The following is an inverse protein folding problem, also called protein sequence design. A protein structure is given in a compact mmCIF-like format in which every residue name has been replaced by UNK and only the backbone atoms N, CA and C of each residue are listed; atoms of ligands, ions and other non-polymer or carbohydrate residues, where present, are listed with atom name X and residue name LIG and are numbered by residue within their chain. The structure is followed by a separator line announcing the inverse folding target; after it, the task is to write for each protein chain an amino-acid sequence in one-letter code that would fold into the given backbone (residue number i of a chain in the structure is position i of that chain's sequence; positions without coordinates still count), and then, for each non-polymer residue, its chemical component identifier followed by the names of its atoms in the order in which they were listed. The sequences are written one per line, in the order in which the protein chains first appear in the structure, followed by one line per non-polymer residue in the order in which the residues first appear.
data_IF_983569208889
#
_entry.id   IF_983569208889
#
_cell.length_a   1.000
_cell.length_b   1.000
_cell.length_c   1.000
_cell.angle_alpha   90.00
_cell.angle_beta   90.00
_cell.angle_gamma   90.00
#
_symmetry.space_group_name_H-M   'P 1'
#
loop_
_entity.id
_entity.type
_entity.pdbx_description
1 polymer ?
#
# COMPACT_ATOMS: atom_id res chain seq x y z
N UNK A 1 4.45 16.36 -22.25
CA UNK A 1 4.19 16.12 -21.24
C UNK A 1 4.37 17.14 -20.03
N UNK A 2 3.61 17.13 -19.17
CA UNK A 2 3.32 18.47 -18.17
C UNK A 2 4.59 18.71 -17.29
N UNK A 3 5.85 19.19 -16.97
CA UNK A 3 6.20 19.06 -16.30
C UNK A 3 5.65 19.12 -14.30
N UNK A 4 5.53 18.20 -13.43
CA UNK A 4 4.74 17.92 -12.46
C UNK A 4 5.34 18.74 -11.28
N UNK A 5 6.59 19.62 -11.42
CA UNK A 5 7.62 20.53 -10.58
C UNK A 5 7.33 21.74 -10.99
N UNK A 6 6.94 21.82 -12.56
CA UNK A 6 6.99 23.63 -12.79
C UNK A 6 6.10 24.50 -11.90
N UNK A 7 6.83 25.35 -11.33
CA UNK A 7 6.53 26.53 -10.41
C UNK A 7 6.97 26.08 -8.69
N UNK A 8 7.58 25.02 -8.53
CA UNK A 8 8.29 24.61 -7.69
C UNK A 8 9.40 25.60 -7.65
N UNK A 9 9.54 25.82 -5.80
CA UNK A 9 11.36 26.85 -5.02
C UNK A 9 12.05 25.82 -5.83
N UNK A 10 12.37 24.26 -5.17
CA UNK A 10 12.90 23.32 -5.47
C UNK A 10 13.13 22.48 -6.45
N UNK A 11 14.20 22.34 -6.85
CA UNK A 11 14.54 21.16 -8.42
C UNK A 11 13.72 20.02 -8.07
N UNK A 12 13.40 19.11 -9.39
CA UNK A 12 12.23 17.68 -8.46
C UNK A 12 12.85 16.83 -8.39
N UNK A 13 14.65 16.50 -8.76
CA UNK A 13 15.36 15.60 -8.27
C UNK A 13 15.19 15.87 -6.38
N UNK A 14 15.27 16.65 -5.98
CA UNK A 14 14.87 17.10 -4.47
C UNK A 14 14.15 16.86 -4.12
N UNK A 15 12.80 16.83 -4.36
CA UNK A 15 11.68 16.62 -3.57
C UNK A 15 11.12 15.26 -4.35
N UNK A 16 11.61 14.56 -5.23
CA UNK A 16 11.31 13.29 -5.28
C UNK A 16 12.40 12.42 -4.70
N UNK A 17 13.39 12.75 -4.36
CA UNK A 17 14.89 12.22 -3.21
C UNK A 17 14.17 11.93 -1.48
N UNK A 18 13.41 13.56 -1.04
CA UNK A 18 12.56 13.25 0.14
C UNK A 18 11.53 12.69 0.46
N UNK A 19 10.55 12.85 -1.07
CA UNK A 19 9.35 11.95 -0.91
C UNK A 19 9.66 10.04 -1.11
N UNK A 20 10.99 9.99 -1.76
CA UNK A 20 11.55 8.55 -1.91
C UNK A 20 12.00 8.29 -0.44
N UNK A 21 12.52 9.23 0.22
CA UNK A 21 13.08 8.81 1.60
C UNK A 21 12.51 8.70 2.89
N UNK A 22 11.27 9.54 2.45
CA UNK A 22 9.86 9.33 3.46
C UNK A 22 9.43 8.09 3.18
N UNK A 23 8.97 8.08 2.36
CA UNK A 23 8.13 6.61 1.46
C UNK A 23 9.11 5.27 2.05
N UNK A 24 9.97 5.29 1.96
CA UNK A 24 11.04 4.14 2.12
C UNK A 24 11.63 3.87 3.29
N UNK A 25 12.34 4.67 3.96
CA UNK A 25 13.08 4.73 5.43
C UNK A 25 12.21 4.86 6.55
N UNK A 26 12.36 4.83 7.87
CA UNK A 26 11.83 4.69 8.88
C UNK A 26 12.29 6.31 9.21
N UNK A 27 11.99 6.90 8.65
CA UNK A 27 12.72 9.08 8.94
C UNK A 27 11.14 9.74 9.11
N UNK A 28 11.16 10.48 9.86
CA UNK A 28 10.37 11.61 10.53
C UNK A 28 10.76 12.45 9.10
N UNK A 29 9.71 13.47 9.04
CA UNK A 29 9.74 14.60 8.56
C UNK A 29 11.06 15.91 8.43
N UNK A 30 10.90 15.60 10.08
CA UNK A 30 12.00 16.51 10.85
C UNK A 30 13.44 15.92 10.60
N UNK A 31 13.76 14.42 10.77
CA UNK A 31 14.88 13.89 9.95
C UNK A 31 15.30 14.54 8.72
N UNK A 32 14.48 14.39 8.18
CA UNK A 32 14.76 14.62 6.27
C UNK A 32 15.28 16.12 6.25
N UNK A 33 14.32 16.84 7.15
CA UNK A 33 14.42 18.36 7.14
C UNK A 33 15.91 18.78 7.80
N UNK A 34 16.49 17.97 8.70
CA UNK A 34 18.10 17.96 9.04
C UNK A 34 18.73 17.26 8.14
N UNK A 35 18.85 16.18 7.83
CA UNK A 35 19.79 15.70 6.69
C UNK A 35 19.92 16.35 5.45
N UNK A 36 18.93 17.14 5.09
CA UNK A 36 18.81 18.09 4.03
C UNK A 36 19.89 19.58 4.22
N UNK A 37 19.28 20.30 5.88
CA UNK A 37 20.33 21.11 6.08
C UNK A 37 21.52 20.72 6.07
N UNK A 38 21.99 19.52 6.38
CA UNK A 38 23.37 18.68 6.59
C UNK A 38 24.15 18.93 5.11
N UNK A 39 23.27 19.24 4.14
CA UNK A 39 23.49 19.32 2.91
C UNK A 39 23.45 20.75 2.30
N UNK A 40 23.50 21.42 3.20
CA UNK A 40 23.41 22.65 2.20
C UNK A 40 21.86 23.55 1.62
N UNK A 41 20.72 22.44 2.08
CA UNK A 41 19.55 23.25 1.62
C UNK A 41 18.69 22.33 2.96
N UNK A 42 18.23 24.25 2.75
CA UNK A 42 16.88 24.49 3.99
C UNK A 42 15.55 24.18 3.05
N UNK A 43 15.41 22.85 3.96
CA UNK A 43 13.83 22.55 3.56
C UNK A 43 13.11 22.37 4.85
N UNK A 44 11.92 23.17 4.90
CA UNK A 44 11.24 22.73 6.52
C UNK A 44 10.66 21.38 6.11
N UNK A 45 10.57 21.21 7.56
CA UNK A 45 9.59 19.70 7.75
C UNK A 45 8.03 19.76 6.48
N UNK A 46 7.29 20.94 6.92
CA UNK A 46 6.04 20.91 6.62
C UNK A 46 5.90 20.83 5.32
N UNK A 47 6.88 21.66 4.45
CA UNK A 47 7.28 21.29 2.86
C UNK A 47 7.24 20.00 2.43
N UNK A 48 8.22 19.02 3.12
CA UNK A 48 8.57 17.65 2.82
C UNK A 48 6.93 16.67 2.91
N UNK A 49 6.74 16.92 4.08
CA UNK A 49 5.22 16.81 3.89
C UNK A 49 3.88 17.12 3.20
N UNK A 50 4.07 18.72 2.63
CA UNK A 50 3.28 19.04 1.59
C UNK A 50 3.75 17.82 0.19
N UNK A 51 4.96 17.79 -0.25
CA UNK A 51 5.26 17.31 -1.23
C UNK A 51 5.15 15.47 -1.16
N UNK A 52 5.09 14.80 0.04
CA UNK A 52 4.97 13.62 -0.12
C UNK A 52 2.97 13.53 -0.09
N UNK A 53 2.25 14.31 0.62
CA UNK A 53 1.12 14.53 0.25
C UNK A 53 0.45 14.42 -1.25
N UNK A 54 1.45 15.70 -2.09
CA UNK A 54 1.29 15.41 -3.32
C UNK A 54 1.72 14.45 -4.24
N UNK A 55 2.99 13.94 -4.01
CA UNK A 55 3.60 13.28 -5.16
C UNK A 55 3.49 12.03 -4.60
N UNK A 56 3.27 10.60 -3.57
CA UNK A 56 2.84 9.66 -3.03
C UNK A 56 1.65 9.24 -4.48
N UNK A 57 0.11 9.71 -4.19
CA UNK A 57 -0.73 9.47 -5.00
C UNK A 57 -0.22 9.18 -6.76
N UNK A 58 0.33 10.17 -7.25
CA UNK A 58 1.09 10.86 -8.54
C UNK A 58 2.05 9.13 -8.95
N UNK A 59 2.46 9.16 -8.06
CA UNK A 59 4.08 8.13 -8.11
C UNK A 59 3.13 6.46 -8.13
N UNK A 60 2.13 6.55 -6.87
CA UNK A 60 1.15 4.95 -7.36
C UNK A 60 0.62 4.97 -8.59
N UNK A 61 0.00 6.25 -8.84
CA UNK A 61 -0.83 6.26 -10.38
C UNK A 61 -0.18 5.82 -11.31
N UNK A 62 1.05 6.43 -11.44
CA UNK A 62 2.20 6.09 -12.60
C UNK A 62 2.56 4.72 -12.38
N UNK A 63 3.23 4.03 -11.14
CA UNK A 63 3.49 2.99 -11.58
C UNK A 63 2.19 2.03 -11.68
N UNK A 64 1.31 1.36 -11.83
CA UNK A 64 0.14 1.26 -11.48
C UNK A 64 0.08 0.41 -13.19
N UNK A 65 -0.20 1.24 -13.64
CA UNK A 65 -0.12 1.16 -15.19
C UNK A 65 0.74 0.11 -15.81
N UNK A 66 2.07 0.10 -14.78
CA UNK A 66 3.49 -0.79 -15.28
C UNK A 66 3.49 -2.21 -14.03
N UNK A 67 2.85 -2.28 -13.59
CA UNK A 67 3.05 -3.30 -12.66
C UNK A 67 2.54 -5.03 -13.73
N UNK A 68 3.45 -5.96 -13.20
CA UNK A 68 3.49 -7.19 -13.87
C UNK A 68 2.28 -7.63 -13.06
N UNK A 69 1.89 -8.99 -13.93
CA UNK A 69 0.35 -9.84 -13.14
C UNK A 69 1.06 -10.32 -12.35
N UNK A 70 -0.11 -10.70 -11.44
CA UNK A 70 0.12 -11.06 -10.08
C UNK A 70 -0.12 -12.92 -10.34
N UNK A 71 0.35 -14.03 -9.43
CA UNK A 71 -0.42 -15.32 -9.77
C UNK A 71 -1.75 -15.60 -8.87
N UNK A 72 -2.40 -16.39 -9.50
CA UNK A 72 -3.90 -16.91 -8.98
C UNK A 72 -4.16 -17.39 -7.48
N UNK A 73 -2.56 -17.91 -6.79
CA UNK A 73 -3.04 -17.74 -5.29
C UNK A 73 -2.61 -16.37 -4.72
N UNK A 74 -3.62 -16.04 -3.74
CA UNK A 74 -3.77 -15.03 -3.15
C UNK A 74 -4.06 -15.25 -1.17
N UNK A 75 -3.40 -14.71 -0.49
CA UNK A 75 -3.15 -14.48 0.96
C UNK A 75 -3.80 -12.89 1.08
N UNK A 76 -4.19 -13.06 1.90
CA UNK A 76 -5.14 -11.95 2.83
C UNK A 76 -5.08 -11.80 3.95
N UNK A 77 -5.00 -10.59 4.49
CA UNK A 77 -4.66 -10.59 6.00
C UNK A 77 -5.06 -8.92 6.38
N UNK A 78 -5.53 -8.52 7.60
CA UNK A 78 -5.53 -7.17 8.17
C UNK A 78 -4.55 -6.90 9.10
N UNK A 79 -4.28 -5.35 9.20
CA UNK A 79 -3.02 -5.26 10.05
C UNK A 79 -3.98 -3.52 10.60
N UNK A 80 -3.30 -3.34 11.80
CA UNK A 80 -3.82 -1.96 12.20
C UNK A 80 -2.84 -0.83 12.11
N UNK A 81 -3.46 0.17 12.15
CA UNK A 81 -2.82 1.23 11.85
C UNK A 81 -3.86 3.00 12.51
N UNK A 82 -3.22 3.25 13.55
CA UNK A 82 -3.52 4.32 13.92
C UNK A 82 -3.61 5.46 13.66
N UNK A 83 -4.88 6.11 12.81
CA UNK A 83 -5.67 7.20 12.13
C UNK A 83 -6.07 8.00 13.08
N UNK A 84 -6.24 9.76 13.03
CA UNK A 84 -6.46 10.45 13.68
C UNK A 84 -6.90 9.81 15.42
N UNK A 85 -5.63 9.12 16.09
CA UNK A 85 -6.21 8.61 17.28
C UNK A 85 -6.79 7.41 17.44
N UNK A 86 -7.18 7.00 16.44
CA UNK A 86 -8.02 5.92 16.49
C UNK A 86 -7.93 4.60 16.06
N UNK A 87 -7.51 3.42 16.03
CA UNK A 87 -7.52 2.20 15.41
C UNK A 87 -8.07 1.86 14.27
N UNK A 88 -7.49 1.64 12.59
CA UNK A 88 -8.43 1.38 11.75
C UNK A 88 -7.09 0.08 11.26
N UNK A 89 -8.06 -0.72 10.13
CA UNK A 89 -8.18 -1.81 9.36
C UNK A 89 -7.15 -1.61 8.39
N UNK A 90 -5.79 -1.74 7.94
CA UNK A 90 -5.39 -1.99 6.67
C UNK A 90 -5.60 -3.46 6.19
N UNK A 91 -6.48 -3.33 5.48
CA UNK A 91 -6.64 -4.99 4.71
C UNK A 91 -5.70 -4.99 3.43
N UNK A 92 -4.77 -5.82 3.36
CA UNK A 92 -3.64 -6.28 2.21
C UNK A 92 -3.85 -7.93 1.79
N UNK A 93 -3.27 -7.74 0.91
CA UNK A 93 -3.14 -8.72 -0.04
C UNK A 93 -1.85 -8.70 -1.55
N UNK A 94 -1.46 -10.12 -0.45
CA UNK A 94 -0.02 -10.81 -1.47
C UNK A 94 -0.41 -11.74 -2.44
N UNK A 95 0.59 -12.10 -3.54
CA UNK A 95 -0.05 -13.51 -4.11
C UNK A 95 1.03 -14.29 -3.53
N UNK A 96 1.26 -15.94 -3.86
CA UNK A 96 1.98 -16.81 -3.04
C UNK A 96 3.33 -16.68 -3.47
N UNK A 97 3.66 -15.25 -4.37
CA UNK A 97 5.45 -15.22 -4.13
C UNK A 97 5.45 -13.89 -3.33
N UNK A 98 4.55 -13.52 -2.82
CA UNK A 98 5.13 -12.27 -2.00
C UNK A 98 4.71 -10.81 -2.90
N UNK A 99 4.20 -10.81 -3.99
CA UNK A 99 3.97 -9.57 -4.74
C UNK A 99 2.75 -9.11 -4.19
N UNK A 100 2.85 -7.96 -4.50
CA UNK A 100 1.59 -6.75 -3.63
C UNK A 100 0.40 -6.65 -4.76
N UNK A 101 -0.86 -7.08 -4.11
CA UNK A 101 -1.91 -7.20 -4.65
C UNK A 101 -2.63 -5.65 -4.64
N UNK A 102 -3.12 -5.44 -3.80
CA UNK A 102 -3.38 -3.92 -3.56
C UNK A 102 -3.76 -3.85 -2.02
N UNK A 103 -4.11 -2.75 -0.99
CA UNK A 103 -4.61 -2.59 0.55
C UNK A 103 -5.81 -1.92 0.33
N UNK A 104 -6.54 -2.02 1.54
CA UNK A 104 -7.35 -1.08 1.56
C UNK A 104 -7.39 -0.42 3.23
N UNK A 105 -7.64 0.94 3.51
CA UNK A 105 -7.68 1.17 5.18
C UNK A 105 -8.83 1.55 4.90
N UNK A 106 -9.58 0.93 6.26
CA UNK A 106 -11.19 0.73 6.33
C UNK A 106 -11.32 0.94 8.08
N UNK A 107 -12.26 1.75 8.38
CA UNK A 107 -12.37 1.75 9.83
C UNK A 107 -13.18 0.92 10.31
N UNK A 108 -13.63 -0.20 9.95
CA UNK A 108 -14.46 -1.38 10.56
C UNK A 108 -13.66 -2.73 9.78
N UNK A 109 -14.21 -3.55 10.86
CA UNK A 109 -13.58 -4.98 10.12
C UNK A 109 -14.72 -5.90 9.90
N UNK A 110 -15.36 -5.76 8.63
CA UNK A 110 -16.70 -6.44 8.31
C UNK A 110 -16.92 -6.69 7.29
N UNK A 111 -17.49 -7.89 6.62
CA UNK A 111 -17.76 -8.50 5.85
C UNK A 111 -18.07 -7.71 4.21
N UNK A 112 -18.60 -6.36 4.44
CA UNK A 112 -18.62 -5.60 3.79
C UNK A 112 -17.35 -4.52 3.45
N UNK A 113 -16.50 -3.98 4.21
CA UNK A 113 -15.15 -3.71 4.36
C UNK A 113 -14.08 -4.84 3.44
N UNK A 114 -14.45 -6.40 3.56
CA UNK A 114 -13.98 -7.24 3.10
C UNK A 114 -14.24 -7.36 1.41
N UNK A 115 -15.75 -7.25 1.50
CA UNK A 115 -15.82 -7.28 0.19
C UNK A 115 -16.12 -6.15 -0.67
N UNK A 116 -15.46 -5.11 0.29
CA UNK A 116 -14.86 -3.60 -0.80
C UNK A 116 -13.90 -3.57 -1.09
N UNK A 117 -13.06 -4.31 -0.28
CA UNK A 117 -11.21 -4.94 -0.78
C UNK A 117 -11.53 -5.50 -1.90
N UNK A 118 -11.86 -6.66 -1.72
CA UNK A 118 -11.82 -7.92 -3.18
C UNK A 118 -12.06 -6.67 -4.33
N UNK A 119 -13.46 -6.17 -4.38
CA UNK A 119 -14.14 -5.64 -5.02
C UNK A 119 -12.69 -4.96 -6.10
N UNK A 120 -11.99 -4.24 -5.31
CA UNK A 120 -10.95 -3.33 -5.16
C UNK A 120 -9.73 -3.82 -5.92
N UNK A 121 -9.47 -4.84 -5.22
CA UNK A 121 -8.41 -6.17 -5.75
C UNK A 121 -8.77 -6.13 -7.57
N UNK A 122 -9.66 -6.81 -7.52
CA UNK A 122 -10.22 -7.69 -8.86
C UNK A 122 -10.75 -6.83 -9.92
N UNK A 123 -10.56 -4.95 -9.41
CA UNK A 123 -10.61 -4.21 -10.46
C UNK A 123 -9.58 -3.90 -11.18
N UNK A 124 -8.24 -4.48 -10.52
CA UNK A 124 -7.07 -3.71 -10.88
C UNK A 124 -6.38 -4.53 -12.38
N UNK A 125 -5.93 -3.90 -13.30
CA UNK A 125 -5.86 -4.73 -15.09
C UNK A 125 -4.59 -5.54 -14.80
N UNK A 126 -3.38 -5.52 -13.20
CA UNK A 126 -2.16 -7.12 -12.99
C UNK A 126 -3.07 -7.43 -12.53
N UNK A 127 -4.36 -7.49 -11.80
CA UNK A 127 -4.69 -8.59 -10.87
C UNK A 127 -5.37 -9.74 -12.31
N UNK A 128 -4.27 -11.21 -11.81
CA UNK A 128 -5.15 -12.09 -12.17
C UNK A 128 -6.33 -13.24 -11.26
N UNK A 129 -7.59 -13.21 -11.49
CA UNK A 129 -8.52 -14.11 -10.65
C UNK A 129 -7.54 -14.81 -10.04
N UNK A 130 -7.72 -15.34 -8.70
CA UNK A 130 -7.93 -16.12 -7.84
C UNK A 130 -8.34 -17.56 -7.97
N UNK A 131 -7.71 -18.58 -8.48
CA UNK A 131 -8.65 -19.87 -7.94
C UNK A 131 -8.32 -20.27 -6.56
N UNK A 132 -7.58 -19.64 -5.86
CA UNK A 132 -7.33 -19.80 -4.35
C UNK A 132 -7.00 -18.87 -3.24
N UNK A 133 -7.84 -18.45 -2.38
CA UNK A 133 -7.64 -17.18 -1.44
C UNK A 133 -7.48 -17.97 -0.08
N UNK A 134 -6.83 -17.35 0.15
CA UNK A 134 -5.87 -17.67 1.80
C UNK A 134 -6.12 -16.39 2.50
N UNK A 135 -6.74 -16.33 3.43
CA UNK A 135 -7.38 -15.86 4.75
C UNK A 135 -7.66 -16.64 6.14
N UNK A 136 -7.17 -15.68 7.04
CA UNK A 136 -7.60 -16.27 8.36
C UNK A 136 -9.14 -16.67 8.41
N UNK A 137 -9.24 -17.40 9.77
CA UNK A 137 -10.49 -17.84 10.12
C UNK A 137 -12.08 -16.98 10.56
N UNK A 138 -11.49 -15.15 9.99
CA UNK A 138 -12.81 -14.54 10.48
C UNK A 138 -13.89 -15.01 9.27
N UNK A 139 -14.71 -15.09 9.80
CA UNK A 139 -16.27 -14.95 9.07
C UNK A 139 -16.89 -13.98 7.98
N UNK A 140 -16.14 -13.31 8.29
CA UNK A 140 -16.11 -11.68 7.55
C UNK A 140 -15.42 -11.84 5.79
N UNK A 141 -14.36 -12.58 6.26
CA UNK A 141 -13.83 -13.15 4.63
C UNK A 141 -14.72 -14.06 3.80
N UNK A 142 -15.66 -15.50 4.94
CA UNK A 142 -16.89 -16.00 4.44
C UNK A 142 -17.77 -15.41 3.61
N UNK A 143 -18.37 -14.65 4.68
CA UNK A 143 -19.59 -13.78 3.92
C UNK A 143 -18.68 -12.83 2.22
N UNK A 144 -18.26 -12.23 2.15
CA UNK A 144 -17.26 -11.89 1.29
C UNK A 144 -16.60 -12.22 -0.09
N UNK A 145 -16.40 -13.64 0.51
CA UNK A 145 -16.10 -14.72 -0.87
C UNK A 145 -17.14 -14.61 -1.29
N UNK A 146 -18.28 -15.68 -0.55
CA UNK A 146 -19.30 -15.81 -1.05
C UNK A 146 -20.42 -15.08 -1.73
N UNK A 147 -20.76 -13.95 -1.31
CA UNK A 147 -21.10 -12.39 -1.97
C UNK A 147 -20.77 -12.48 -2.85
N UNK A 148 -19.06 -12.66 -3.24
CA UNK A 148 -18.50 -12.07 -4.84
C UNK A 148 -18.34 -13.45 -5.44
N UNK A 149 -18.91 -14.67 -5.07
CA UNK A 149 -19.43 -15.46 -5.95
C UNK A 149 -20.90 -15.84 -6.51
N UNK A 150 -21.78 -15.04 -5.83
CA UNK A 150 -23.13 -15.02 -6.20
C UNK A 150 -22.98 -13.50 -7.36
N UNK A 151 -22.31 -12.58 -7.25
CA UNK A 151 -22.35 -11.71 -7.78
C UNK A 151 -21.40 -12.31 -9.41
N UNK A 152 -20.93 -13.19 -9.63
CA UNK A 152 -19.75 -13.52 -10.67
C UNK A 152 -18.97 -12.99 -10.53
N UNK A 153 -18.44 -12.49 -9.61
CA UNK A 153 -16.71 -11.74 -9.63
C UNK A 153 -15.57 -12.39 -9.36
N UNK A 154 -16.00 -13.32 -8.70
CA UNK A 154 -15.10 -14.41 -8.53
C UNK A 154 -15.44 -15.85 -8.86
N UNK A 155 -14.87 -16.42 -9.64
CA UNK A 155 -14.99 -17.70 -10.48
C UNK A 155 -15.29 -18.87 -9.08
N UNK A 156 -16.48 -19.89 -9.14
CA UNK A 156 -17.38 -20.78 -8.40
C UNK A 156 -16.02 -21.73 -8.32
N UNK A 157 -15.26 -21.92 -8.94
CA UNK A 157 -13.99 -22.58 -8.66
C UNK A 157 -13.05 -22.09 -7.63
N UNK A 158 -12.90 -21.00 -7.01
CA UNK A 158 -12.47 -20.59 -6.57
C UNK A 158 -12.38 -20.68 -4.82
N UNK A 159 -11.32 -21.59 -4.32
CA UNK A 159 -11.06 -22.26 -3.29
C UNK A 159 -10.71 -21.27 -2.17
N UNK A 160 -11.60 -20.70 -0.77
CA UNK A 160 -11.06 -20.43 0.28
C UNK A 160 -10.13 -21.79 1.30
N UNK A 161 -9.21 -21.12 1.70
CA UNK A 161 -8.46 -21.82 2.20
C UNK A 161 -8.29 -21.17 3.37
N UNK A 162 -8.60 -21.60 5.22
CA UNK A 162 -8.44 -21.11 6.53
C UNK A 162 -7.11 -21.22 7.07
N UNK A 163 -5.77 -21.47 6.37
CA UNK A 163 -4.64 -22.04 7.01
C UNK A 163 -3.71 -21.20 7.44
N UNK A 164 -3.47 -21.12 8.61
CA UNK A 164 -2.85 -19.90 8.86
C UNK A 164 -1.43 -19.68 8.89
N UNK A 165 -0.70 -20.42 8.68
CA UNK A 165 0.82 -20.79 8.65
C UNK A 165 1.27 -20.08 6.95
N UNK A 166 -0.03 -20.31 6.25
CA UNK A 166 0.36 -19.93 4.60
C UNK A 166 -0.07 -18.73 4.48
N UNK A 167 -0.04 -17.61 5.93
CA UNK A 167 -0.25 -16.23 5.86
C UNK A 167 1.08 -15.55 6.06
N UNK A 168 1.91 -16.59 6.83
CA UNK A 168 3.31 -16.39 6.83
C UNK A 168 3.84 -14.70 6.36
N UNK A 169 3.55 -14.98 4.66
CA UNK A 169 4.02 -14.02 3.60
C UNK A 169 3.63 -12.82 3.92
N UNK A 170 2.45 -12.69 4.31
CA UNK A 170 1.94 -11.63 4.02
C UNK A 170 1.76 -10.63 5.17
N UNK A 171 1.80 -11.62 6.73
CA UNK A 171 2.27 -11.07 8.22
C UNK A 171 3.52 -10.43 8.14
N UNK A 172 4.85 -10.77 6.94
CA UNK A 172 6.13 -10.83 7.07
C UNK A 172 6.14 -9.23 6.13
N UNK A 173 5.12 -9.12 4.89
CA UNK A 173 5.05 -8.15 4.31
C UNK A 173 4.43 -6.81 5.06
N UNK A 174 3.56 -7.08 6.30
CA UNK A 174 2.93 -6.41 7.45
C UNK A 174 3.92 -5.48 8.08
N UNK A 175 5.32 -6.20 8.06
CA UNK A 175 6.13 -5.71 9.11
C UNK A 175 7.03 -4.56 8.69
N UNK A 176 6.91 -4.52 7.50
CA UNK A 176 7.74 -3.52 6.53
C UNK A 176 6.60 -2.43 6.68
N UNK A 177 5.33 -2.35 6.46
CA UNK A 177 4.46 -1.32 7.03
C UNK A 177 4.94 -0.78 7.99
N UNK A 178 4.45 -1.51 9.00
CA UNK A 178 4.63 -1.42 10.56
C UNK A 178 6.22 -0.39 10.75
N UNK A 179 7.11 -1.35 10.50
CA UNK A 179 8.89 -0.34 10.62
C UNK A 179 8.25 1.43 10.65
N UNK A 180 7.46 1.32 8.83
CA UNK A 180 7.67 2.88 8.56
C UNK A 180 6.51 3.25 9.29
N UNK A 181 5.68 3.41 9.56
CA UNK A 181 4.41 4.10 10.75
C UNK A 181 5.11 4.29 11.93
N UNK A 182 5.37 3.22 12.84
CA UNK A 182 5.32 3.11 14.01
C UNK A 182 6.61 4.58 14.81
N UNK A 183 7.30 5.10 13.98
CA UNK A 183 8.36 6.18 14.63
C UNK A 183 7.00 7.27 14.81
N UNK A 184 6.49 7.28 13.81
CA UNK A 184 5.44 8.75 13.27
C UNK A 184 3.99 8.61 14.24
N UNK A 185 4.49 7.58 15.39
CA UNK A 185 2.96 6.94 15.82
C UNK A 185 1.24 7.14 15.38
N UNK A 186 1.43 6.73 14.02
CA UNK A 186 -0.02 7.14 13.33
C UNK A 186 -0.11 7.78 12.51
N UNK A 187 -1.07 8.17 11.51
CA UNK A 187 -1.32 9.23 10.75
C UNK A 187 -2.37 10.51 11.56
N UNK A 188 -2.57 12.05 11.03
CA UNK A 188 -2.96 12.88 11.95
C UNK A 188 -4.64 12.85 11.16
N UNK A 189 -4.96 12.15 9.66
CA UNK A 189 -6.16 12.50 9.31
C UNK A 189 -6.46 11.02 8.23
N UNK A 190 -7.70 10.67 7.89
CA UNK A 190 -7.51 9.42 6.82
C UNK A 190 -7.01 10.31 5.70
N UNK A 191 -6.91 11.34 4.96
CA UNK A 191 -7.11 11.42 3.56
C UNK A 191 -5.70 11.21 3.83
N UNK A 192 -4.58 12.15 5.07
CA UNK A 192 -3.04 11.90 5.27
C UNK A 192 -2.63 10.23 4.85
N UNK A 193 -3.66 9.82 5.72
CA UNK A 193 -2.89 8.03 5.53
C UNK A 193 -3.00 7.82 4.69
N UNK A 194 -4.03 7.79 4.25
CA UNK A 194 -4.59 7.23 2.57
C UNK A 194 -3.25 7.27 1.62
N UNK A 195 -3.26 9.05 1.14
CA UNK A 195 -1.88 9.07 0.12
C UNK A 195 -0.65 9.10 0.86
N UNK A 196 0.09 8.46 1.57
CA UNK A 196 1.21 8.32 2.31
C UNK A 196 0.88 6.59 1.95
N UNK A 197 -0.15 6.11 2.64
CA UNK A 197 -0.44 4.72 2.39
C UNK A 197 0.09 4.24 0.74
N UNK A 198 -0.58 4.88 0.17
CA UNK A 198 -0.29 4.45 -1.64
C UNK A 198 1.15 4.91 -2.22
N UNK A 199 1.73 5.72 -1.28
CA UNK A 199 3.37 5.85 -1.67
C UNK A 199 3.99 4.36 -1.20
N UNK A 200 3.63 4.75 -0.31
CA UNK A 200 4.39 3.81 0.65
C UNK A 200 4.38 2.09 -0.11
N UNK A 201 3.25 1.61 -0.28
CA UNK A 201 2.78 0.41 -1.22
C UNK A 201 3.46 0.84 -2.38
N UNK A 202 3.62 1.33 -3.28
CA UNK A 202 3.84 1.65 -4.28
C UNK A 202 5.60 1.60 -4.06
N UNK A 203 6.52 1.87 -3.10
CA UNK A 203 7.85 1.62 -3.26
C UNK A 203 8.12 0.38 -2.87
N UNK A 204 7.25 -0.31 -2.17
CA UNK A 204 7.08 -1.91 -1.96
C UNK A 204 6.62 -2.40 -3.25
N UNK A 205 6.02 -2.47 -3.81
CA UNK A 205 6.22 -2.83 -5.52
C UNK A 205 7.41 -2.88 -5.76
N UNK A 206 7.57 -1.44 -6.27
CA UNK A 206 9.31 -0.85 -7.05
C UNK A 206 10.61 -1.95 -6.45
N UNK A 207 10.35 -2.36 -5.31
CA UNK A 207 11.33 -2.94 -4.47
C UNK A 207 10.99 -4.67 -4.54
N UNK A 208 10.04 -4.64 -4.47
CA UNK A 208 9.97 -6.23 -4.87
C UNK A 208 9.85 -6.11 -6.71
N UNK A 209 10.21 -5.34 -7.65
CA UNK A 209 10.35 -5.71 -8.44
C UNK A 209 8.99 -5.92 -9.67
N UNK A 210 8.20 -5.37 -8.99
CA UNK A 210 6.97 -5.56 -9.21
C UNK A 210 6.12 -4.65 -10.50
N UNK A 211 6.91 -3.79 -10.84
CA UNK A 211 6.98 -2.59 -11.78
C UNK A 211 7.75 -2.88 -12.95
N UNK A 212 7.66 -3.26 -14.10
CA UNK A 212 8.01 -3.00 -15.61
C UNK A 212 9.02 -1.92 -15.42
N UNK A 213 10.28 -2.43 -16.41
CA UNK A 213 10.90 -1.18 -16.24
C UNK A 213 11.91 -0.85 -14.78
N UNK A 214 11.83 -0.87 -13.94
CA UNK A 214 12.19 -1.07 -12.69
C UNK A 214 12.88 -1.92 -12.60
N UNK A 215 14.86 -0.94 -12.14
CA UNK A 215 15.61 -2.37 -11.36
C UNK A 215 15.04 -2.70 -10.10
N UNK A 216 15.18 -4.35 -9.90
CA UNK A 216 14.74 -4.50 -8.29
C UNK A 216 16.07 -4.16 -7.54
N UNK A 217 15.84 -3.66 -6.43
CA UNK A 217 17.05 -2.37 -5.77
C UNK A 217 16.67 -3.39 -4.30
#
# INVERSE_FOLDING_TARGET
MVNPFKWRHYQGEIIILCVRWYLRYGLSYRDLAEIMSERGLTVVYTTIFRWVQCFAPEIDKKCRAHLKQTNASWRVDETYVKVGGRWMYLYRAVDSEGNTLDFLLNQTRSTRAAKRFFRKVLGQSHIVPPRVINVDKNAAYIGAVQDLKEEGLLPDTCHRRPVKYLNNIVEQDHRFIKRKIRPGLGFGSFPTAWNTLRGIETLNMIRKGQVRQARKH
#
